data_IF_989050007367
#
_entry.id   IF_989050007367
#
_cell.length_a   1.000
_cell.length_b   1.000
_cell.length_c   1.000
_cell.angle_alpha   90.00
_cell.angle_beta   90.00
_cell.angle_gamma   90.00
#
_symmetry.space_group_name_H-M   'P 1'
#
loop_
_entity.id
_entity.type
_entity.pdbx_description
1 polymer ?
#
# COMPACT_ATOMS: atom_id res chain seq x y z
N UNK A 1 -29.33 -34.15 -16.59
CA UNK A 1 -28.19 -34.33 -15.96
C UNK A 1 -28.18 -32.77 -15.90
N UNK A 2 -28.32 -32.63 -14.55
CA UNK A 2 -28.68 -31.65 -13.22
C UNK A 2 -27.68 -30.86 -13.08
N UNK A 3 -27.84 -28.90 -12.58
CA UNK A 3 -27.11 -28.43 -11.67
C UNK A 3 -25.54 -28.09 -12.39
N UNK A 4 -25.71 -26.60 -12.81
CA UNK A 4 -24.49 -25.77 -12.72
C UNK A 4 -25.51 -24.42 -11.84
N UNK A 5 -25.39 -24.50 -11.04
CA UNK A 5 -26.21 -23.15 -9.80
C UNK A 5 -25.62 -22.06 -9.73
N UNK A 6 -24.32 -21.51 -10.44
CA UNK A 6 -24.28 -20.19 -10.14
C UNK A 6 -23.30 -18.93 -11.11
N UNK A 7 -24.64 -17.96 -11.06
CA UNK A 7 -24.44 -16.57 -11.79
C UNK A 7 -22.69 -16.46 -11.71
N UNK A 8 -22.42 -15.95 -12.81
CA UNK A 8 -21.28 -14.88 -12.87
C UNK A 8 -20.76 -14.25 -11.75
N UNK A 9 -20.25 -14.16 -11.13
CA UNK A 9 -19.95 -12.95 -10.12
C UNK A 9 -19.97 -11.90 -10.54
N UNK A 10 -20.64 -10.35 -10.23
CA UNK A 10 -20.04 -9.39 -10.63
C UNK A 10 -18.52 -8.69 -10.25
N UNK A 11 -17.25 -9.12 -11.37
CA UNK A 11 -16.13 -8.24 -10.72
C UNK A 11 -16.31 -6.98 -10.27
N UNK A 12 -16.09 -6.62 -9.16
CA UNK A 12 -16.21 -5.36 -8.54
C UNK A 12 -14.77 -4.95 -9.57
N UNK A 13 -14.76 -3.72 -10.06
CA UNK A 13 -13.72 -2.69 -10.61
C UNK A 13 -12.37 -2.95 -9.58
N UNK A 14 -11.82 -3.78 -9.65
CA UNK A 14 -10.70 -3.57 -8.36
C UNK A 14 -9.35 -2.11 -9.62
N UNK A 15 -10.17 -1.29 -7.94
CA UNK A 15 -9.09 0.13 -7.70
C UNK A 15 -7.93 -0.03 -7.81
N UNK A 16 -7.19 0.51 -8.97
CA UNK A 16 -5.75 0.70 -8.97
C UNK A 16 -5.24 0.89 -7.32
N UNK A 17 -5.58 1.83 -6.91
CA UNK A 17 -5.13 1.75 -5.24
C UNK A 17 -5.07 0.63 -4.82
N UNK A 18 -6.29 -0.24 -4.56
CA UNK A 18 -6.43 -1.62 -3.91
C UNK A 18 -5.63 -2.24 -4.05
N UNK A 19 -4.97 -2.47 -5.87
CA UNK A 19 -4.11 -3.17 -6.35
C UNK A 19 -2.50 -2.78 -5.97
N UNK A 20 -2.38 -1.23 -6.20
CA UNK A 20 -1.22 -1.28 -5.31
C UNK A 20 -0.84 -1.73 -4.06
N UNK A 21 -1.73 -1.86 -2.83
CA UNK A 21 -1.83 -2.17 -1.52
C UNK A 21 -1.45 -3.31 -1.81
N UNK A 22 -2.20 -4.51 -2.53
CA UNK A 22 -1.90 -5.69 -2.41
C UNK A 22 -0.23 -5.94 -2.99
N UNK A 23 -0.18 -5.21 -3.51
CA UNK A 23 1.70 -5.11 -4.18
C UNK A 23 2.69 -4.62 -3.50
N UNK A 24 2.41 -4.22 -2.70
CA UNK A 24 3.25 -3.11 -1.15
C UNK A 24 3.01 -4.69 -0.62
N UNK A 25 2.09 -4.72 0.02
CA UNK A 25 1.92 -5.76 0.92
C UNK A 25 2.92 -7.49 0.74
N UNK A 26 2.40 -7.44 -0.44
CA UNK A 26 3.35 -8.81 -1.04
C UNK A 26 4.70 -8.66 -0.94
N UNK A 27 5.35 -7.43 -1.47
CA UNK A 27 6.81 -7.14 -1.57
C UNK A 27 7.22 -7.52 -0.32
N UNK A 28 6.43 -6.58 0.96
CA UNK A 28 7.03 -6.25 2.21
C UNK A 28 7.09 -7.62 3.10
N UNK A 29 5.94 -8.40 3.06
CA UNK A 29 5.36 -10.15 3.42
C UNK A 29 6.64 -10.52 2.96
N UNK A 30 7.01 -10.76 1.91
CA UNK A 30 8.13 -11.36 1.39
C UNK A 30 9.67 -10.88 1.34
N UNK A 31 9.94 -9.55 1.60
CA UNK A 31 11.28 -8.87 1.72
C UNK A 31 11.25 -7.83 3.05
N UNK A 32 10.60 -8.17 4.04
CA UNK A 32 10.75 -7.23 5.02
C UNK A 32 11.41 -6.39 5.72
N UNK A 33 12.78 -7.00 5.31
CA UNK A 33 13.94 -5.95 5.26
C UNK A 33 13.58 -4.52 4.37
N UNK A 34 13.24 -4.50 3.78
CA UNK A 34 12.97 -3.38 2.91
C UNK A 34 12.12 -2.20 3.74
N UNK A 35 11.53 -2.63 4.69
CA UNK A 35 11.11 -1.52 5.80
C UNK A 35 11.93 -0.49 6.98
N UNK A 36 13.47 -1.13 6.69
CA UNK A 36 14.49 -0.72 6.91
C UNK A 36 14.93 0.87 6.38
N UNK A 37 14.42 0.89 4.75
CA UNK A 37 14.64 1.97 3.80
C UNK A 37 13.64 3.12 3.62
N UNK A 38 12.47 2.72 4.38
CA UNK A 38 11.31 3.48 4.05
C UNK A 38 11.28 4.87 5.40
N UNK A 39 10.90 5.80 4.41
CA UNK A 39 10.64 7.23 5.08
C UNK A 39 9.67 7.45 5.71
N UNK A 40 9.60 8.22 6.51
CA UNK A 40 8.46 8.49 7.74
C UNK A 40 6.80 8.86 6.78
N UNK A 41 7.06 9.39 5.34
CA UNK A 41 5.97 9.72 4.97
C UNK A 41 5.36 8.26 4.14
N UNK A 42 6.66 7.21 4.05
CA UNK A 42 5.81 6.04 3.24
C UNK A 42 5.28 4.87 4.62
N UNK A 43 5.75 5.08 5.53
CA UNK A 43 5.16 4.31 6.87
C UNK A 43 3.60 5.11 6.96
N UNK A 44 3.66 6.67 7.18
CA UNK A 44 2.34 7.25 6.96
C UNK A 44 1.18 6.84 6.01
N UNK A 45 1.78 6.40 4.84
CA UNK A 45 0.96 6.18 3.43
C UNK A 45 0.69 4.86 3.52
N UNK A 46 1.13 3.87 4.23
CA UNK A 46 1.00 2.29 4.34
C UNK A 46 0.11 1.97 5.70
N UNK A 47 0.35 2.55 6.57
CA UNK A 47 -0.75 2.86 7.94
C UNK A 47 -1.68 3.61 7.51
N UNK A 48 -2.05 4.41 6.89
CA UNK A 48 -3.22 5.26 6.32
C UNK A 48 -4.28 4.48 4.94
N UNK A 49 -3.82 3.62 4.94
CA UNK A 49 -4.74 2.40 3.36
C UNK A 49 -5.51 2.13 4.28
N UNK A 50 -7.03 1.76 3.55
CA UNK A 50 -8.14 1.22 4.42
C UNK A 50 -7.99 0.19 4.65
N UNK A 51 -8.48 -0.18 5.68
CA UNK A 51 -9.11 -1.72 6.00
C UNK A 51 -9.28 -2.59 5.01
N UNK A 52 -8.53 -4.03 4.74
CA UNK A 52 -7.82 -4.68 5.57
C UNK A 52 -6.11 -4.42 5.53
N UNK A 53 -5.44 -3.14 4.29
CA UNK A 53 -4.72 -3.22 4.24
C UNK A 53 -3.46 -2.35 5.34
N UNK A 54 -4.16 -1.07 5.72
CA UNK A 54 -3.87 -0.11 6.91
C UNK A 54 -3.58 -1.50 8.22
N UNK A 55 -4.01 -1.85 8.47
CA UNK A 55 -3.76 -2.71 10.03
C UNK A 55 -2.60 -4.06 9.83
N UNK A 56 -2.70 -4.59 8.45
CA UNK A 56 -1.16 -5.42 8.17
C UNK A 56 0.01 -4.62 7.72
N UNK A 57 -0.16 -3.20 7.52
CA UNK A 57 0.93 -2.67 7.20
C UNK A 57 1.56 -2.18 9.05
N UNK A 58 0.60 -1.80 9.71
CA UNK A 58 0.65 -1.27 11.00
C UNK A 58 1.59 -2.58 11.69
N UNK A 59 0.84 -3.40 11.75
CA UNK A 59 1.35 -5.04 12.39
C UNK A 59 2.60 -5.57 11.88
N UNK A 60 3.16 -5.86 10.12
CA UNK A 60 4.64 -5.75 9.63
C UNK A 60 5.52 -4.33 10.52
N UNK A 61 5.16 -3.37 10.69
CA UNK A 61 6.23 -2.32 11.26
C UNK A 61 5.86 -2.38 12.95
N UNK A 62 5.14 -2.79 13.59
CA UNK A 62 5.74 -3.48 14.85
C UNK A 62 6.52 -4.86 14.91
N UNK A 63 5.95 -5.81 14.01
CA UNK A 63 7.07 -6.82 14.09
C UNK A 63 8.63 -6.84 13.73
N UNK A 64 8.36 -5.83 12.73
CA UNK A 64 10.16 -5.31 12.54
C UNK A 64 10.68 -4.34 13.64
N UNK A 65 10.24 -4.11 14.47
CA UNK A 65 10.71 -3.13 15.59
C UNK A 65 11.14 -4.25 16.59
N UNK A 66 10.01 -5.03 16.86
CA UNK A 66 10.47 -5.76 17.61
C UNK A 66 11.46 -6.74 17.47
N UNK A 67 11.35 -7.52 16.24
CA UNK A 67 11.85 -8.68 15.65
C UNK A 67 13.12 -8.42 14.74
N UNK A 68 13.38 -7.31 14.02
CA UNK A 68 14.05 -7.21 13.06
C UNK A 68 13.12 -7.89 11.77
N UNK A 69 14.31 -8.03 10.88
CA UNK A 69 13.23 -8.67 9.43
C UNK A 69 13.22 -10.29 9.76
N UNK A 70 11.66 -10.46 9.46
CA UNK A 70 11.35 -12.38 9.29
C UNK A 70 10.79 -12.54 8.01
N UNK A 71 11.09 -14.04 8.12
CA UNK A 71 10.81 -14.39 6.70
C UNK A 71 9.49 -14.51 6.84
N UNK A 72 9.09 -14.92 5.40
CA UNK A 72 7.20 -15.05 5.15
C UNK A 72 6.59 -15.48 5.94
N UNK A 73 7.59 -17.48 6.03
CA UNK A 73 7.15 -18.33 6.99
C UNK A 73 7.00 -18.13 8.50
N UNK A 74 7.80 -17.38 9.19
CA UNK A 74 7.61 -16.61 10.11
C UNK A 74 6.39 -16.06 10.78
N UNK A 75 6.38 -14.88 9.81
CA UNK A 75 5.20 -13.82 9.71
C UNK A 75 3.89 -14.73 9.70
N UNK A 76 3.96 -15.53 8.69
CA UNK A 76 2.83 -16.46 8.60
C UNK A 76 2.22 -17.28 9.35
N UNK A 77 3.16 -17.61 10.33
CA UNK A 77 3.12 -18.38 11.86
C UNK A 77 2.01 -17.34 12.85
N UNK A 78 3.07 -16.35 12.68
CA UNK A 78 2.56 -15.26 14.04
C UNK A 78 1.28 -14.40 13.62
N UNK A 79 0.59 -14.64 11.92
CA UNK A 79 -0.46 -13.91 11.43
C UNK A 79 -2.09 -15.65 12.08
N UNK A 80 -1.72 -16.62 12.40
CA UNK A 80 -3.03 -16.64 12.81
C UNK A 80 -3.76 -16.68 13.89
N UNK A 81 -5.10 -16.74 13.31
CA UNK A 81 -6.14 -16.38 13.52
C UNK A 81 -5.94 -14.77 14.23
N UNK A 82 -4.85 -13.66 13.44
CA UNK A 82 -4.99 -12.69 13.39
C UNK A 82 -5.96 -11.65 12.50
N UNK A 83 -6.35 -10.69 12.36
CA UNK A 83 -7.38 -9.89 11.61
C UNK A 83 -7.34 -9.92 10.12
N UNK A 84 -5.41 -10.11 10.29
CA UNK A 84 -4.76 -9.83 8.53
C UNK A 84 -4.29 -10.83 8.06
N UNK A 85 -5.23 -12.17 8.42
CA UNK A 85 -4.52 -13.39 8.51
C UNK A 85 -4.87 -13.55 6.79
N UNK A 86 -6.51 -13.53 6.46
CA UNK A 86 -6.44 -13.84 5.37
C UNK A 86 -6.21 -12.52 4.23
N UNK A 87 -6.25 -12.13 3.91
CA UNK A 87 -5.36 -10.70 3.16
C UNK A 87 -3.88 -11.16 3.07
N UNK A 88 -3.09 -11.11 4.18
CA UNK A 88 -1.85 -11.89 3.91
C UNK A 88 -1.61 -12.87 2.89
N UNK A 89 -2.13 -13.93 3.60
CA UNK A 89 -2.26 -15.33 2.80
C UNK A 89 -3.32 -14.68 1.37
N UNK A 90 -3.66 -14.48 1.21
CA UNK A 90 -4.61 -13.94 -0.29
C UNK A 90 -3.31 -13.46 -0.98
N UNK A 91 -2.57 -11.84 -0.89
CA UNK A 91 -1.32 -11.49 -1.25
C UNK A 91 -0.42 -12.37 -1.86
N UNK A 92 -0.06 -13.34 -0.79
CA UNK A 92 1.43 -14.21 -0.62
C UNK A 92 0.71 -15.54 -1.20
N UNK A 93 -0.48 -15.75 -2.04
CA UNK A 93 -0.88 -17.18 -2.53
C UNK A 93 -1.72 -16.89 -4.01
N UNK A 94 -2.38 -15.71 -4.27
CA UNK A 94 -2.71 -15.01 -5.66
C UNK A 94 -1.46 -15.65 -6.86
N UNK A 95 -2.44 -15.66 -7.95
CA UNK A 95 -1.00 -15.71 -8.99
C UNK A 95 0.00 -15.16 -9.53
N UNK A 96 -0.29 -13.77 -8.89
CA UNK A 96 0.94 -12.55 -9.17
C UNK A 96 2.18 -13.16 -7.75
N UNK A 97 1.95 -13.90 -7.07
CA UNK A 97 2.44 -14.18 -5.89
C UNK A 97 4.21 -13.69 -5.51
N UNK A 98 4.57 -14.59 -6.89
CA UNK A 98 5.97 -14.50 -7.34
C UNK A 98 6.49 -12.74 -7.18
N UNK A 99 7.53 -13.01 -5.75
CA UNK A 99 8.35 -11.67 -5.91
C UNK A 99 9.74 -12.05 -5.69
N UNK A 100 9.89 -12.41 -6.85
CA UNK A 100 11.16 -13.15 -7.45
C UNK A 100 12.31 -12.30 -8.38
N UNK A 101 13.21 -11.91 -8.11
CA UNK A 101 14.18 -10.90 -8.81
C UNK A 101 14.91 -10.64 -8.21
N UNK A 102 15.80 -9.80 -8.89
CA UNK A 102 16.67 -8.71 -8.09
C UNK A 102 16.40 -7.81 -6.94
N UNK A 103 17.25 -8.32 -5.79
CA UNK A 103 16.64 -7.17 -4.88
C UNK A 103 16.78 -5.53 -5.15
N UNK A 104 17.37 -5.44 -5.67
CA UNK A 104 17.47 -3.84 -6.35
C UNK A 104 16.24 -3.16 -6.97
N UNK A 105 16.07 -4.41 -7.78
CA UNK A 105 14.74 -3.99 -8.96
C UNK A 105 13.57 -3.81 -7.91
N UNK A 106 13.97 -4.98 -7.38
CA UNK A 106 12.37 -4.80 -6.37
C UNK A 106 11.92 -3.19 -5.15
N UNK A 107 13.23 -3.09 -4.66
CA UNK A 107 13.35 -2.04 -4.52
C UNK A 107 13.08 -0.96 -5.09
N UNK A 108 13.46 -0.70 -5.54
CA UNK A 108 12.89 0.13 -7.02
C UNK A 108 11.25 -0.25 -7.39
N UNK A 109 11.14 -1.06 -7.34
CA UNK A 109 9.50 -1.15 -7.66
C UNK A 109 8.85 -0.75 -6.58
N UNK A 110 9.12 -1.41 -5.03
CA UNK A 110 8.48 -0.63 -4.21
C UNK A 110 8.28 0.91 -3.75
N UNK A 111 9.57 1.47 -4.17
CA UNK A 111 9.86 3.14 -3.95
C UNK A 111 8.66 3.86 -5.26
N UNK A 112 8.76 3.28 -6.19
CA UNK A 112 7.60 3.48 -7.22
C UNK A 112 6.53 3.29 -6.85
N UNK A 113 6.11 2.47 -6.45
CA UNK A 113 4.39 2.16 -5.57
C UNK A 113 4.49 3.06 -4.78
N UNK A 114 4.80 2.94 -3.82
CA UNK A 114 4.77 3.84 -2.55
C UNK A 114 5.02 5.50 -3.45
N UNK A 115 5.50 5.71 -4.16
CA UNK A 115 5.43 7.55 -4.67
C UNK A 115 4.11 7.34 -4.85
N UNK A 116 3.27 6.53 -5.94
CA UNK A 116 2.28 6.96 -6.32
C UNK A 116 1.23 6.60 -5.50
N UNK A 117 1.12 5.97 -4.49
CA UNK A 117 0.40 6.03 -3.69
C UNK A 117 0.19 7.08 -2.73
N UNK A 118 1.72 7.95 -2.16
CA UNK A 118 1.37 9.29 -1.81
C UNK A 118 1.01 10.30 -2.87
N UNK A 119 0.94 10.37 -3.89
CA UNK A 119 0.43 11.10 -5.12
C UNK A 119 -1.05 11.22 -5.12
N UNK A 120 -1.61 10.15 -5.20
CA UNK A 120 -3.25 9.46 -5.02
C UNK A 120 -3.73 9.94 -3.60
N UNK A 121 -2.81 9.58 -2.80
CA UNK A 121 -3.46 10.06 -1.42
C UNK A 121 -3.70 11.86 -1.23
N UNK A 122 -2.84 12.46 -1.33
CA UNK A 122 -2.40 14.04 -1.48
C UNK A 122 -3.59 14.46 -2.53
N UNK A 123 -3.75 13.77 -3.62
CA UNK A 123 -4.68 13.86 -4.64
C UNK A 123 -6.04 13.98 -3.75
N UNK A 124 -6.41 12.70 -3.22
CA UNK A 124 -7.62 13.04 -2.40
C UNK A 124 -7.97 13.83 -1.08
N UNK A 125 -6.73 14.27 -0.63
CA UNK A 125 -6.70 15.00 0.47
C UNK A 125 -6.59 16.54 -0.12
N UNK A 126 -6.52 16.81 -1.08
CA UNK A 126 -6.85 18.67 -1.86
C UNK A 126 -7.86 18.12 -2.62
N UNK A 127 -8.78 17.15 -2.96
CA UNK A 127 -10.26 17.50 -3.03
C UNK A 127 -10.89 17.87 -2.17
N UNK A 128 -10.53 17.05 -0.79
CA UNK A 128 -11.32 17.71 0.46
C UNK A 128 -11.13 18.92 0.74
N UNK A 129 -9.60 19.23 0.98
CA UNK A 129 -9.27 20.94 1.18
C UNK A 129 -10.04 21.79 0.26
N UNK A 130 -10.14 21.26 -1.27
CA UNK A 130 -11.29 22.31 -1.98
C UNK A 130 -12.44 23.21 -1.60
N UNK A 131 -12.95 22.20 -0.51
CA UNK A 131 -14.54 22.18 -0.31
C UNK A 131 -14.58 22.88 0.78
N UNK A 132 -13.53 22.88 1.32
CA UNK A 132 -13.27 23.40 2.97
C UNK A 132 -12.73 24.86 3.08
N UNK A 133 -11.93 25.53 2.12
CA UNK A 133 -11.23 26.84 1.94
C UNK A 133 -12.42 27.92 1.80
N UNK A 134 -13.95 27.98 1.83
CA UNK A 134 -14.55 28.83 1.62
C UNK A 134 -14.78 28.97 3.36
N UNK A 135 -14.83 28.11 4.46
CA UNK A 135 -14.94 27.93 5.99
C UNK A 135 -13.90 28.14 6.07
N UNK A 136 -12.39 27.71 6.16
CA UNK A 136 -10.95 27.42 6.45
C UNK A 136 -10.05 28.52 5.71
N UNK A 137 -9.90 29.44 5.70
CA UNK A 137 -8.90 29.87 5.39
C UNK A 137 -7.23 29.32 5.18
N UNK A 138 -7.01 28.49 6.14
CA UNK A 138 -5.92 27.98 6.49
C UNK A 138 -6.02 26.61 5.56
N UNK A 139 -7.36 26.19 4.77
CA UNK A 139 -7.34 24.98 3.69
C UNK A 139 -6.55 25.32 2.79
N UNK A 140 -6.46 26.40 2.14
CA UNK A 140 -5.73 26.70 1.09
C UNK A 140 -4.26 26.76 1.11
N UNK A 141 -3.87 27.14 2.55
CA UNK A 141 -2.52 27.01 2.81
C UNK A 141 -2.15 25.75 2.81
N UNK A 142 -2.30 24.71 3.62
CA UNK A 142 -2.98 23.15 3.65
C UNK A 142 -2.40 22.82 1.77
N UNK A 143 -3.25 23.37 1.16
CA UNK A 143 -3.72 22.85 -0.16
C UNK A 143 -2.19 23.21 -1.06
N UNK A 144 -2.07 24.47 -0.51
CA UNK A 144 -0.64 24.89 -1.60
C UNK A 144 0.41 23.86 -1.25
N UNK A 145 1.08 23.41 -0.05
CA UNK A 145 1.51 23.00 0.62
C UNK A 145 1.97 21.29 0.31
N UNK A 146 0.58 21.03 0.04
CA UNK A 146 0.54 19.33 -0.54
C UNK A 146 0.39 19.49 -2.24
N UNK A 147 0.02 20.98 -2.67
CA UNK A 147 0.36 20.92 -4.26
C UNK A 147 2.26 20.86 -4.83
N UNK A 148 3.15 21.59 -4.20
CA UNK A 148 4.72 21.61 -4.13
C UNK A 148 4.94 19.93 -3.60
N UNK A 149 4.39 19.67 -2.44
CA UNK A 149 4.70 18.00 -2.31
C UNK A 149 4.68 17.31 -3.43
N UNK A 150 3.43 17.09 -4.06
CA UNK A 150 2.54 16.32 -5.06
C UNK A 150 3.91 16.56 -6.51
N UNK A 151 4.35 17.83 -6.99
CA UNK A 151 5.12 17.99 -7.42
C UNK A 151 6.55 17.82 -7.57
N UNK A 152 7.03 17.82 -6.87
CA UNK A 152 8.12 16.71 -6.34
C UNK A 152 7.88 15.42 -6.25
N UNK A 153 7.05 15.27 -5.82
CA UNK A 153 6.82 13.33 -5.74
C UNK A 153 6.89 13.16 -7.48
N UNK A 154 5.64 14.10 -8.07
CA UNK A 154 5.51 13.56 -9.84
C UNK A 154 7.24 13.72 -10.85
N UNK A 155 7.43 14.24 -10.19
CA UNK A 155 9.43 14.75 -10.77
C UNK A 155 10.32 13.40 -10.47
N UNK A 156 10.07 12.80 -9.39
CA UNK A 156 11.15 11.64 -8.86
C UNK A 156 9.99 10.19 -9.64
N UNK A 157 8.70 10.26 -9.63
CA UNK A 157 8.18 9.61 -10.21
C UNK A 157 8.85 8.80 -11.65
N UNK A 158 9.14 7.46 -11.67
CA UNK A 158 9.41 6.99 -12.67
C UNK A 158 8.24 7.45 -14.17
N UNK A 159 7.82 7.67 -15.06
CA UNK A 159 7.46 7.82 -16.37
C UNK A 159 7.16 6.87 -16.44
N UNK A 160 6.19 5.88 -16.33
CA UNK A 160 5.89 5.45 -17.12
C UNK A 160 5.56 5.06 -18.84
N UNK A 161 6.37 4.79 -19.00
CA UNK A 161 6.39 4.34 -20.76
C UNK A 161 5.04 3.71 -21.11
#
# INVERSE_FOLDING_TARGET
>A
DKDAPWPPQPRLPRTPAMGRADHAARLLLSHMAFLEELTHDDHTTLAAQPAPHGPLFAWLEAQFHEHGPLAWAVLRESLRDHECEELAVKVMTGSHAQTEGELHELRLELRDLLTRMQIEDIKEQQKVLVLQVAQDPSALERYRALAEKRKELEQIAPKTT
#
